data_IF_132840209787
#
_entry.id   IF_132840209787
#
_cell.length_a   1.000
_cell.length_b   1.000
_cell.length_c   1.000
_cell.angle_alpha   90.00
_cell.angle_beta   90.00
_cell.angle_gamma   90.00
#
_symmetry.space_group_name_H-M   'P 1'
#
loop_
_entity.id
_entity.type
_entity.pdbx_description
1 polymer ?
#
# COMPACT_ATOMS: atom_id res chain seq x y z
N UNK A 1 -15.10 -3.81 -22.04
CA UNK A 1 -15.70 -2.92 -20.91
C UNK A 1 -14.88 -3.80 -19.72
N UNK A 2 -14.29 -3.04 -19.17
CA UNK A 2 -13.01 -3.34 -17.72
C UNK A 2 -14.25 -4.51 -17.14
N UNK A 3 -13.48 -5.31 -16.57
CA UNK A 3 -14.61 -6.60 -15.05
C UNK A 3 -13.26 -5.58 -14.10
N UNK A 4 -14.81 -5.70 -13.08
CA UNK A 4 -14.14 -5.06 -11.99
C UNK A 4 -14.73 -5.65 -11.18
N UNK A 5 -14.54 -5.86 -9.08
CA UNK A 5 -15.10 -6.68 -8.13
C UNK A 5 -14.57 -6.08 -7.43
N UNK A 6 -15.20 -6.36 -6.17
CA UNK A 6 -15.34 -6.02 -4.82
C UNK A 6 -14.77 -6.91 -4.08
N UNK A 7 -13.56 -6.56 -3.12
CA UNK A 7 -12.54 -7.43 -2.31
C UNK A 7 -12.78 -7.46 -1.06
N UNK A 8 -11.76 -8.06 0.14
CA UNK A 8 -12.31 -8.17 1.25
C UNK A 8 -10.49 -7.03 1.58
N UNK A 9 -10.64 -6.45 1.71
CA UNK A 9 -9.47 -4.99 2.23
C UNK A 9 -8.93 -5.52 3.72
N UNK A 10 -7.87 -5.43 3.63
CA UNK A 10 -6.78 -5.50 4.68
C UNK A 10 -6.49 -3.92 5.02
N UNK A 11 -6.65 -3.38 6.78
CA UNK A 11 -7.36 -2.30 7.14
C UNK A 11 -6.37 -2.22 8.37
N UNK A 12 -6.17 -1.20 9.26
CA UNK A 12 -5.87 -0.85 10.51
C UNK A 12 -7.14 -0.64 11.14
N UNK A 13 -7.47 -0.94 12.66
CA UNK A 13 -8.37 -0.34 13.32
C UNK A 13 -8.29 1.26 13.17
N UNK A 14 -9.54 1.60 13.46
CA UNK A 14 -9.69 3.00 13.24
C UNK A 14 -9.04 4.00 14.53
N UNK A 15 -8.45 3.24 15.51
CA UNK A 15 -7.84 3.37 16.84
C UNK A 15 -6.79 3.63 16.97
N UNK A 16 -6.26 2.38 15.92
CA UNK A 16 -4.18 2.30 15.49
C UNK A 16 -3.72 3.04 14.45
N UNK A 17 -4.97 3.36 13.47
CA UNK A 17 -4.79 4.05 12.18
C UNK A 17 -3.20 5.01 12.10
N UNK A 18 -3.12 5.76 13.39
CA UNK A 18 -2.18 7.07 13.22
C UNK A 18 -0.35 6.75 13.56
N UNK A 19 -0.83 5.08 14.22
CA UNK A 19 0.07 4.05 14.64
C UNK A 19 0.61 3.58 13.58
N UNK A 20 -0.24 2.91 12.61
CA UNK A 20 -0.10 2.40 11.36
C UNK A 20 0.52 2.68 10.02
N UNK A 21 -0.22 3.87 9.81
CA UNK A 21 -0.17 5.09 8.59
C UNK A 21 1.42 4.87 8.38
N UNK A 22 1.66 5.09 6.92
CA UNK A 22 2.97 5.35 6.10
C UNK A 22 2.59 6.05 5.25
N UNK A 23 3.85 7.15 4.77
CA UNK A 23 3.99 7.41 3.69
C UNK A 23 4.23 5.98 2.81
N UNK A 24 3.80 6.52 0.86
CA UNK A 24 4.19 5.24 0.51
C UNK A 24 5.78 5.25 -0.11
N UNK A 25 6.03 4.12 -0.15
CA UNK A 25 7.38 3.70 -0.07
C UNK A 25 8.20 4.32 -1.38
N UNK A 26 7.80 5.16 -2.41
CA UNK A 26 8.57 5.22 -3.19
C UNK A 26 8.86 7.11 -2.75
N UNK A 27 8.44 7.25 -1.97
CA UNK A 27 8.54 8.81 -1.56
C UNK A 27 9.86 9.08 -0.75
N UNK A 28 10.26 8.33 -0.05
CA UNK A 28 11.99 8.37 1.10
C UNK A 28 11.98 6.96 0.76
N UNK A 29 13.86 7.07 1.18
CA UNK A 29 14.63 6.01 1.02
C UNK A 29 14.32 5.62 2.52
N UNK A 30 15.55 4.41 2.62
CA UNK A 30 14.91 2.80 3.62
C UNK A 30 15.86 3.53 5.34
N UNK A 31 17.05 5.15 5.38
CA UNK A 31 17.35 5.97 6.37
C UNK A 31 15.88 6.43 6.83
N UNK A 32 15.35 7.51 5.69
CA UNK A 32 14.11 8.01 6.07
C UNK A 32 13.10 7.28 6.36
N UNK A 33 12.60 6.15 6.32
CA UNK A 33 11.66 5.21 6.62
C UNK A 33 11.88 4.61 8.02
N UNK A 34 13.41 4.33 8.44
CA UNK A 34 13.65 4.13 9.79
C UNK A 34 13.65 4.96 10.60
N UNK A 35 14.01 6.28 10.32
CA UNK A 35 13.88 7.26 11.25
C UNK A 35 12.11 7.51 11.84
N UNK A 36 11.60 7.80 10.40
CA UNK A 36 10.13 8.14 11.14
C UNK A 36 9.59 6.78 11.78
N UNK A 37 10.03 5.31 10.88
CA UNK A 37 9.49 4.18 12.08
C UNK A 37 9.71 4.35 13.99
N UNK A 38 10.84 4.20 13.93
CA UNK A 38 11.75 4.47 15.09
C UNK A 38 11.53 3.58 15.98
N UNK A 39 11.05 3.69 17.05
CA UNK A 39 10.52 2.78 17.97
C UNK A 39 9.24 2.06 17.87
N UNK A 40 8.59 2.69 16.98
CA UNK A 40 7.06 2.44 16.76
C UNK A 40 6.93 0.67 15.83
N UNK A 41 6.58 -0.40 16.55
CA UNK A 41 6.66 -1.57 16.26
C UNK A 41 5.42 -1.95 15.00
N UNK A 42 4.60 -0.98 15.04
CA UNK A 42 3.45 -1.12 14.44
C UNK A 42 3.32 0.05 13.23
N UNK A 43 4.35 0.54 13.09
CA UNK A 43 4.46 1.51 11.79
C UNK A 43 4.59 0.17 10.68
N UNK A 44 3.98 0.47 9.37
CA UNK A 44 3.35 0.34 8.13
C UNK A 44 4.74 -0.52 7.76
N UNK A 45 5.63 0.59 7.47
CA UNK A 45 7.07 0.81 7.36
C UNK A 45 7.95 -0.33 7.41
N UNK A 46 7.48 -1.47 8.48
CA UNK A 46 7.96 -2.80 8.86
C UNK A 46 7.38 -3.74 8.06
N UNK A 47 6.94 -3.43 6.68
CA UNK A 47 6.01 -4.24 5.69
C UNK A 47 6.47 -4.30 4.27
N UNK A 48 6.01 -2.56 3.90
CA UNK A 48 6.38 -1.71 3.03
C UNK A 48 7.91 -1.18 2.63
N UNK A 49 8.72 -1.27 4.23
CA UNK A 49 10.52 -1.50 3.57
C UNK A 49 11.09 -1.86 4.53
N UNK A 50 10.82 -3.37 4.38
CA UNK A 50 11.28 -4.05 5.74
C UNK A 50 12.86 -4.42 5.65
N UNK A 51 13.64 -3.56 4.78
CA UNK A 51 14.99 -3.67 5.35
C UNK A 51 15.51 -2.86 6.49
N UNK A 52 14.77 -2.00 6.94
CA UNK A 52 14.38 -0.60 7.90
C UNK A 52 14.95 -2.15 9.07
N UNK A 53 14.35 -3.17 9.35
CA UNK A 53 14.39 -4.25 10.24
C UNK A 53 15.94 -4.86 10.29
N UNK A 54 16.42 -4.84 9.73
CA UNK A 54 17.97 -5.00 9.50
C UNK A 54 18.88 -4.09 9.64
N UNK A 55 20.51 -4.17 9.34
CA UNK A 55 21.08 -3.57 9.28
C UNK A 55 21.34 -2.14 8.44
N UNK A 56 21.92 -1.06 8.75
CA UNK A 56 21.80 0.06 7.63
C UNK A 56 22.91 -0.30 6.32
N UNK A 57 22.68 -0.22 5.47
CA UNK A 57 23.11 -0.67 4.04
C UNK A 57 22.78 -1.91 3.41
N UNK A 58 21.86 -2.90 4.54
CA UNK A 58 20.91 -4.01 3.96
C UNK A 58 20.21 -3.75 2.63
N UNK A 59 20.66 -4.19 1.25
CA UNK A 59 19.73 -4.45 0.10
C UNK A 59 18.45 -4.53 0.01
N UNK A 60 17.79 -3.55 -0.28
CA UNK A 60 16.03 -4.02 -0.42
C UNK A 60 15.52 -5.15 -1.21
N UNK A 61 16.39 -5.71 -2.14
CA UNK A 61 16.63 -6.70 -2.69
C UNK A 61 17.23 -8.32 -2.12
N UNK A 62 17.60 -8.31 -1.08
CA UNK A 62 18.65 -9.08 0.13
C UNK A 62 16.89 -10.35 0.38
N UNK A 63 17.10 -11.56 -0.27
CA UNK A 63 15.83 -12.61 0.41
C UNK A 63 15.08 -12.38 1.67
N UNK A 64 16.44 -12.19 2.65
CA UNK A 64 15.92 -12.32 3.96
C UNK A 64 14.88 -11.17 4.34
N UNK A 65 15.11 -10.68 3.54
CA UNK A 65 13.93 -9.06 3.84
C UNK A 65 12.69 -9.27 3.06
N UNK A 66 12.16 -9.83 1.90
CA UNK A 66 11.06 -10.23 1.60
C UNK A 66 10.75 -11.54 2.71
N UNK A 67 11.28 -11.92 3.18
CA UNK A 67 11.17 -13.24 4.23
C UNK A 67 10.35 -12.09 5.54
N UNK A 68 11.29 -11.39 5.67
CA UNK A 68 10.58 -10.58 6.93
C UNK A 68 9.19 -9.61 6.79
N UNK A 69 9.24 -9.18 5.53
CA UNK A 69 8.00 -8.41 4.95
C UNK A 69 6.80 -9.05 5.18
N UNK A 70 6.97 -10.43 4.53
CA UNK A 70 5.78 -11.82 5.37
C UNK A 70 5.61 -12.12 6.21
N UNK A 71 6.38 -12.48 7.09
CA UNK A 71 6.08 -12.22 8.44
C UNK A 71 5.71 -11.02 9.52
N UNK A 72 6.32 -10.19 9.25
CA UNK A 72 5.79 -8.78 9.76
C UNK A 72 4.13 -8.88 9.65
N UNK A 73 3.78 -8.96 8.06
CA UNK A 73 2.27 -9.23 7.74
C UNK A 73 1.62 -9.97 8.22
N UNK A 74 2.09 -10.70 8.49
CA UNK A 74 1.39 -12.11 9.40
C UNK A 74 1.21 -11.73 10.43
N UNK A 75 2.32 -11.23 11.56
CA UNK A 75 1.88 -10.75 12.73
C UNK A 75 1.51 -9.72 13.41
N UNK A 76 1.22 -8.59 12.60
CA UNK A 76 0.63 -7.87 12.16
C UNK A 76 -1.27 -7.90 12.12
N UNK A 77 -1.02 -8.67 11.14
CA UNK A 77 -2.57 -9.54 11.40
C UNK A 77 -3.30 -10.77 12.53
N UNK A 78 -2.27 -11.23 12.98
CA UNK A 78 -2.43 -12.04 14.70
C UNK A 78 -2.28 -11.16 16.01
N UNK A 79 -1.95 -10.02 15.62
CA UNK A 79 -2.06 -8.73 16.78
C UNK A 79 -2.92 -7.64 16.82
N UNK A 80 -3.81 -8.24 15.87
CA UNK A 80 -4.99 -7.07 15.25
C UNK A 80 -4.78 -5.39 15.03
N UNK A 81 -3.33 -5.66 14.60
CA UNK A 81 -2.76 -4.41 13.75
C UNK A 81 -3.72 -4.11 12.77
N UNK A 82 -3.36 -4.97 11.56
CA UNK A 82 -4.23 -5.24 10.54
C UNK A 82 -5.38 -6.14 10.62
N UNK A 83 -6.65 -5.56 10.13
CA UNK A 83 -7.81 -6.41 10.09
C UNK A 83 -8.12 -6.33 8.79
N UNK A 84 -8.42 -7.68 7.84
CA UNK A 84 -9.27 -7.96 7.07
C UNK A 84 -10.99 -7.92 7.13
N UNK A 85 -11.46 -7.26 6.50
CA UNK A 85 -12.91 -6.88 6.15
C UNK A 85 -13.53 -7.85 6.14
N UNK A 86 -14.60 -8.42 6.57
CA UNK A 86 -15.55 -9.87 6.55
C UNK A 86 -16.31 -9.56 5.30
N UNK A 87 -16.34 -8.98 4.79
CA UNK A 87 -17.25 -8.83 3.32
C UNK A 87 -16.47 -7.90 2.28
N UNK A 88 -16.53 -8.69 0.91
CA UNK A 88 -16.23 -8.04 0.53
C UNK A 88 -17.63 -6.91 -0.87
N UNK A 89 -16.09 -5.47 -0.62
CA UNK A 89 -16.96 -4.49 -0.74
C UNK A 89 -15.95 -3.42 -1.77
N UNK A 90 -16.35 -2.24 -2.39
CA UNK A 90 -15.44 -1.44 -2.89
C UNK A 90 -15.03 -0.63 -1.70
N UNK A 91 -14.20 -0.06 -2.58
CA UNK A 91 -13.51 1.22 -1.18
C UNK A 91 -13.36 2.85 -2.04
N UNK A 92 -13.89 3.90 -1.03
CA UNK A 92 -13.50 5.20 -1.62
C UNK A 92 -12.04 5.66 -0.87
N UNK A 93 -11.31 5.93 -1.79
CA UNK A 93 -10.15 6.49 -1.38
C UNK A 93 -10.40 8.53 -1.89
N UNK A 94 -10.36 9.02 -0.57
CA UNK A 94 -10.51 10.17 -0.26
C UNK A 94 -9.19 10.93 -0.29
N UNK A 95 -8.24 11.59 -1.04
CA UNK A 95 -7.40 12.29 -1.15
C UNK A 95 -7.41 13.65 -0.84
N UNK A 96 -6.89 14.75 0.34
CA UNK A 96 -7.25 15.94 0.15
C UNK A 96 -5.50 16.98 0.24
N UNK A 97 -5.77 17.28 -0.37
CA UNK A 97 -4.17 18.20 -0.62
C UNK A 97 -4.68 19.49 -1.19
N UNK A 98 -3.76 20.56 -0.34
CA UNK A 98 -4.59 22.58 -0.70
C UNK A 98 -5.51 22.40 -0.67
N UNK A 99 -6.42 22.11 0.09
CA UNK A 99 -7.69 22.15 0.46
C UNK A 99 -9.09 21.71 -0.73
N UNK A 100 -7.95 21.32 -1.64
CA UNK A 100 -9.24 20.01 -2.75
C UNK A 100 -9.22 18.80 -2.14
N UNK A 101 -10.32 18.11 -2.25
CA UNK A 101 -10.30 16.79 -1.94
C UNK A 101 -10.28 16.04 -3.25
N UNK A 102 -10.29 14.87 -3.69
CA UNK A 102 -10.04 14.12 -5.03
C UNK A 102 -10.78 12.83 -4.27
N UNK A 103 -11.21 11.82 -5.05
CA UNK A 103 -11.98 10.57 -4.63
C UNK A 103 -11.62 9.44 -5.77
N UNK A 104 -11.76 8.68 -5.18
CA UNK A 104 -10.78 7.16 -6.10
C UNK A 104 -11.97 6.31 -5.51
N UNK A 105 -12.19 5.32 -6.84
CA UNK A 105 -12.43 3.91 -6.50
C UNK A 105 -11.35 2.93 -6.79
N UNK A 106 -11.46 2.19 -5.24
CA UNK A 106 -10.47 0.89 -5.66
C UNK A 106 -10.87 0.16 -5.72
N UNK A 107 -11.02 -0.99 -6.47
CA UNK A 107 -11.50 -2.48 -6.96
C UNK A 107 -10.62 -3.29 -7.45
N UNK A 108 -10.68 -4.55 -7.60
CA UNK A 108 -10.58 -5.68 -7.66
C UNK A 108 -10.68 -5.60 -9.18
N UNK A 109 -9.52 -5.50 -9.93
CA UNK A 109 -9.40 -5.54 -11.66
C UNK A 109 -9.08 -7.04 -12.41
N UNK A 110 -9.60 -7.14 -13.10
CA UNK A 110 -9.12 -8.53 -14.21
C UNK A 110 -7.57 -8.15 -14.56
N UNK A 111 -6.75 -8.78 -14.45
CA UNK A 111 -5.33 -8.56 -14.81
C UNK A 111 -5.13 -8.75 -16.29
N UNK A 112 -5.59 -9.43 -17.08
CA UNK A 112 -5.82 -9.31 -18.55
C UNK A 112 -6.41 -8.17 -19.23
N UNK A 113 -7.54 -7.71 -18.27
CA UNK A 113 -8.15 -6.28 -19.10
C UNK A 113 -6.94 -5.11 -19.24
N UNK A 114 -5.93 -5.22 -18.00
CA UNK A 114 -4.98 -4.31 -17.95
C UNK A 114 -3.68 -4.79 -19.50
N UNK A 115 -3.57 -6.22 -19.37
CA UNK A 115 -3.00 -6.44 -20.18
C UNK A 115 -3.02 -6.46 -21.89
N UNK A 116 -4.48 -6.78 -22.24
CA UNK A 116 -4.89 -6.33 -23.39
C UNK A 116 -5.69 -4.92 -23.94
N UNK A 117 -4.99 -4.24 -22.85
CA UNK A 117 -5.18 -2.60 -23.09
C UNK A 117 -6.62 -2.52 -23.20
N UNK A 118 -7.96 -2.87 -22.10
CA UNK A 118 -9.11 -2.38 -22.10
C UNK A 118 -9.04 -1.58 -20.58
N UNK A 119 -7.86 -2.05 -20.34
CA UNK A 119 -7.68 -0.45 -18.89
C UNK A 119 -6.23 0.24 -19.46
N UNK A 120 -6.82 1.49 -19.78
CA UNK A 120 -5.61 2.31 -20.59
C UNK A 120 -4.45 2.43 -19.66
N UNK A 121 -3.73 2.65 -19.89
CA UNK A 121 -2.03 3.26 -19.18
C UNK A 121 -2.18 4.60 -19.03
N UNK A 122 -1.42 5.39 -18.40
CA UNK A 122 -1.71 6.62 -18.04
C UNK A 122 -1.08 7.06 -19.32
N UNK A 123 0.26 6.48 -19.73
CA UNK A 123 1.04 7.33 -21.27
C UNK A 123 0.14 7.34 -22.18
N UNK A 124 -1.25 6.27 -22.40
CA UNK A 124 -1.82 6.41 -23.36
C UNK A 124 -2.92 6.69 -23.93
N UNK A 125 -3.82 7.54 -22.64
CA UNK A 125 -4.86 8.89 -21.55
C UNK A 125 -3.93 9.86 -22.77
N UNK A 126 -2.49 10.11 -21.81
CA UNK A 126 -1.93 11.58 -22.54
C UNK A 126 -2.21 11.10 -24.17
N UNK A 127 -1.95 10.54 -24.76
CA UNK A 127 -1.87 10.74 -26.30
C UNK A 127 -3.31 10.57 -26.57
N UNK A 128 -4.41 10.58 -25.93
CA UNK A 128 -5.54 10.68 -26.34
C UNK A 128 -6.23 11.87 -25.66
N UNK A 129 -5.63 12.25 -25.05
CA UNK A 129 -6.05 13.90 -24.29
C UNK A 129 -4.61 14.85 -23.69
N UNK A 130 -4.38 15.31 -24.89
CA UNK A 130 -2.95 15.97 -24.61
C UNK A 130 -3.45 17.56 -23.87
N UNK A 131 -2.84 17.19 -22.99
CA UNK A 131 -3.87 19.00 -22.34
C UNK A 131 -2.50 19.73 -22.94
#
# INVERSE_FOLDING_TARGET
MAIVKPFKGIRPPKDLVEQVESRPYDVLDSEEARAEAGDNEKSLYHIIKPEINFEPGTSEYDPRVYESAAENFRKFQENGWLKQDDKEQYYIYAQTMNGKTQYGLVVGAYVNDYMTGVIKKRLEIKKLYPL
#
